data_IF_943080502557
#
_entry.id   IF_943080502557
#
_cell.length_a   1.000
_cell.length_b   1.000
_cell.length_c   1.000
_cell.angle_alpha   90.00
_cell.angle_beta   90.00
_cell.angle_gamma   90.00
#
_symmetry.space_group_name_H-M   'P 1'
#
loop_
_entity.id
_entity.type
_entity.pdbx_description
1 polymer ?
#
# COMPACT_ATOMS: atom_id res chain seq x y z
N UNK A 1 -11.42 -13.80 -25.55
CA UNK A 1 -10.98 -14.24 -24.79
C UNK A 1 -9.48 -13.38 -24.11
N UNK A 2 -8.99 -13.85 -25.13
CA UNK A 2 -6.96 -12.85 -24.60
C UNK A 2 -7.07 -12.10 -23.93
N UNK A 3 -8.17 -11.00 -24.48
CA UNK A 3 -8.19 -9.50 -23.61
C UNK A 3 -9.02 -9.65 -22.37
N UNK A 4 -9.90 -10.37 -21.92
CA UNK A 4 -10.14 -10.76 -20.78
C UNK A 4 -8.72 -10.81 -19.98
N UNK A 5 -8.32 -11.60 -19.99
CA UNK A 5 -6.68 -12.11 -19.05
C UNK A 5 -6.04 -10.74 -19.05
N UNK A 6 -5.31 -10.05 -20.01
CA UNK A 6 -5.32 -8.67 -19.74
C UNK A 6 -5.49 -7.88 -19.03
N UNK A 7 -7.15 -7.44 -19.54
CA UNK A 7 -7.87 -6.80 -18.44
C UNK A 7 -7.83 -7.50 -16.70
N UNK A 8 -7.47 -8.65 -16.63
CA UNK A 8 -7.74 -9.03 -15.48
C UNK A 8 -6.38 -8.87 -14.90
N UNK A 9 -5.63 -8.38 -15.55
CA UNK A 9 -3.85 -8.56 -14.80
C UNK A 9 -3.96 -6.92 -14.29
N UNK A 10 -4.99 -5.74 -15.45
CA UNK A 10 -4.73 -4.77 -14.63
C UNK A 10 -5.79 -4.40 -13.83
N UNK A 11 -6.41 -4.70 -13.61
CA UNK A 11 -7.72 -4.81 -12.82
C UNK A 11 -7.29 -5.61 -11.16
N UNK A 12 -6.20 -6.30 -11.09
CA UNK A 12 -5.16 -6.38 -9.98
C UNK A 12 -4.22 -5.98 -9.64
N UNK A 13 -3.95 -4.92 -10.59
CA UNK A 13 -2.51 -4.69 -10.86
C UNK A 13 -3.15 -3.13 -9.51
N UNK A 14 -4.38 -2.46 -10.02
CA UNK A 14 -5.33 -1.13 -9.40
C UNK A 14 -6.01 -1.99 -8.28
N UNK A 15 -6.55 -3.13 -8.16
CA UNK A 15 -7.00 -3.32 -6.49
C UNK A 15 -5.69 -3.52 -5.74
N UNK A 16 -4.58 -3.84 -5.88
CA UNK A 16 -3.51 -3.79 -5.13
C UNK A 16 -2.84 -2.46 -4.49
N UNK A 17 -3.20 -1.36 -6.10
CA UNK A 17 -2.26 -0.28 -5.50
C UNK A 17 -3.68 0.28 -4.35
N UNK A 18 -4.75 -0.06 -4.83
CA UNK A 18 -6.04 0.96 -3.73
C UNK A 18 -5.74 0.08 -2.27
N UNK A 19 -5.62 -0.91 -2.51
CA UNK A 19 -5.42 -1.61 -0.63
C UNK A 19 -4.33 -1.44 -0.56
N UNK A 20 -3.40 -1.04 -0.67
CA UNK A 20 -2.18 -0.47 -0.45
C UNK A 20 -2.41 0.84 -0.02
N UNK A 21 -2.53 1.74 -0.69
CA UNK A 21 -3.11 2.88 -0.40
C UNK A 21 -3.93 2.89 1.02
N UNK A 22 -5.10 2.49 0.60
CA UNK A 22 -6.47 2.32 2.28
C UNK A 22 -5.16 1.47 3.56
N UNK A 23 -4.25 1.10 3.43
CA UNK A 23 -3.26 0.28 4.22
C UNK A 23 -2.63 1.45 4.88
N UNK A 24 -1.75 2.35 4.01
CA UNK A 24 -1.24 3.61 4.19
C UNK A 24 -2.05 4.82 5.09
N UNK A 25 -3.32 5.15 4.63
CA UNK A 25 -3.87 5.69 5.24
C UNK A 25 -4.20 5.16 6.75
N UNK A 26 -4.49 4.02 7.06
CA UNK A 26 -4.90 3.33 8.07
C UNK A 26 -3.24 4.08 9.16
N UNK A 27 -2.25 3.55 8.60
CA UNK A 27 -1.05 3.71 9.24
C UNK A 27 -0.54 5.04 9.60
N UNK A 28 -0.78 5.70 8.95
CA UNK A 28 -0.85 7.51 9.28
C UNK A 28 -1.49 7.79 9.97
N UNK A 29 -2.64 6.82 9.77
CA UNK A 29 -3.63 7.94 11.25
C UNK A 29 -2.79 7.19 12.40
N UNK A 30 -2.64 5.77 12.80
CA UNK A 30 -1.99 5.41 13.32
C UNK A 30 -0.57 6.15 14.08
N UNK A 31 -0.32 6.20 13.23
CA UNK A 31 0.97 7.52 13.81
C UNK A 31 1.11 8.58 14.48
N UNK A 32 -0.17 9.02 13.93
CA UNK A 32 -1.19 10.20 14.96
C UNK A 32 -1.79 10.11 16.07
N UNK A 33 -1.46 8.91 16.47
CA UNK A 33 -2.65 8.17 17.85
C UNK A 33 -1.18 8.10 19.06
N UNK A 34 -1.80 8.95 19.86
CA UNK A 34 -0.74 9.10 20.85
C UNK A 34 -0.91 8.07 22.05
N UNK A 35 -1.40 7.55 21.84
CA UNK A 35 -1.55 5.46 22.50
C UNK A 35 -0.43 4.99 22.01
N UNK A 36 -0.19 5.28 20.66
CA UNK A 36 0.93 4.29 20.31
C UNK A 36 2.21 4.01 20.46
N UNK A 37 2.80 3.14 20.81
CA UNK A 37 4.37 3.09 21.43
C UNK A 37 5.28 3.67 20.31
N UNK A 38 6.64 4.37 20.67
CA UNK A 38 7.29 4.71 19.54
C UNK A 38 8.31 3.37 19.08
N UNK A 39 7.97 2.43 19.57
CA UNK A 39 8.63 1.01 18.99
C UNK A 39 7.70 0.59 18.20
N UNK A 40 6.61 0.49 17.93
CA UNK A 40 5.11 0.62 16.71
C UNK A 40 5.36 1.66 16.08
N UNK A 41 5.30 2.56 16.28
CA UNK A 41 5.44 3.70 15.27
C UNK A 41 6.80 3.38 14.12
N UNK A 42 7.40 3.03 14.74
CA UNK A 42 9.29 2.93 13.94
C UNK A 42 8.67 1.76 12.64
N UNK A 43 7.82 0.56 13.30
CA UNK A 43 7.49 -0.63 12.47
C UNK A 43 6.41 0.03 11.67
N UNK A 44 5.38 0.96 11.71
CA UNK A 44 4.40 1.21 11.20
C UNK A 44 5.17 2.40 9.79
N UNK A 45 6.05 3.44 10.32
CA UNK A 45 6.97 3.62 9.28
C UNK A 45 7.90 3.12 7.87
N UNK A 46 8.28 2.19 8.92
CA UNK A 46 9.04 0.87 7.48
C UNK A 46 7.46 0.24 6.57
N UNK A 47 6.68 0.01 7.33
CA UNK A 47 5.98 -0.23 6.28
C UNK A 47 5.40 0.43 5.67
N UNK A 48 5.19 1.81 6.07
CA UNK A 48 4.81 2.75 5.19
C UNK A 48 5.83 3.00 3.78
N UNK A 49 6.94 3.06 3.91
CA UNK A 49 8.03 3.32 3.03
C UNK A 49 8.10 1.81 2.14
N UNK A 50 8.00 0.48 2.64
CA UNK A 50 7.41 -0.46 1.38
C UNK A 50 6.54 -0.44 1.26
N UNK A 51 5.25 -0.17 1.37
CA UNK A 51 4.07 -0.01 0.66
C UNK A 51 4.07 1.34 -0.62
N UNK A 52 5.14 2.36 0.05
CA UNK A 52 5.02 3.82 -1.27
C UNK A 52 6.21 2.99 -2.41
N UNK A 53 7.30 2.21 -1.34
CA UNK A 53 7.98 1.90 -2.51
C UNK A 53 7.27 0.88 -3.74
N UNK A 54 6.57 -0.06 -3.50
CA UNK A 54 5.70 -1.46 -3.41
C UNK A 54 5.08 -0.42 -4.38
N UNK A 55 4.19 0.50 -4.62
CA UNK A 55 3.09 1.48 -5.39
C UNK A 55 3.75 2.10 -6.49
N UNK A 56 5.44 2.74 -6.22
CA UNK A 56 6.39 3.14 -7.19
C UNK A 56 6.59 2.36 -8.22
N UNK A 57 6.98 1.33 -8.02
CA UNK A 57 7.54 -0.48 -8.49
C UNK A 57 6.22 -0.69 -9.55
N UNK A 58 4.86 -0.84 -9.10
CA UNK A 58 3.91 -0.99 -9.77
C UNK A 58 3.39 -0.37 -10.73
N UNK A 59 3.46 1.17 -10.37
CA UNK A 59 3.23 1.91 -11.88
C UNK A 59 4.16 2.22 -12.67
N UNK A 60 5.70 1.41 -12.46
CA UNK A 60 7.13 1.62 -13.45
C UNK A 60 6.33 0.82 -14.48
N UNK A 61 5.63 0.14 -14.45
CA UNK A 61 5.02 -1.46 -15.16
C UNK A 61 4.16 -1.63 -15.79
#
# INVERSE_FOLDING_TARGET
MTKSKRHGKRLRQESAIKRTQASLLKWEEELKNPKVDDDFKKLIKKKIERAKTTIENTKLV
#
